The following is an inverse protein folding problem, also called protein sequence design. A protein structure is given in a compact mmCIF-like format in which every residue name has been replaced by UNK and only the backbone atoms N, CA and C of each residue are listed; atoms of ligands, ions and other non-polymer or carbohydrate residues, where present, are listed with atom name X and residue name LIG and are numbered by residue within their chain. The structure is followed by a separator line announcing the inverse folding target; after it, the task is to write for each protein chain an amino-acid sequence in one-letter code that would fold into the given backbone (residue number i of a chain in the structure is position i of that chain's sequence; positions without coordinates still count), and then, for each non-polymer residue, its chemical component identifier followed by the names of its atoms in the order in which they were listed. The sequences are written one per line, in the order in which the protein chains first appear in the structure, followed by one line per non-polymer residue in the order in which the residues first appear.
data_IF_996529034237
#
_entry.id   IF_996529034237
#
_cell.length_a   1.000
_cell.length_b   1.000
_cell.length_c   1.000
_cell.angle_alpha   90.00
_cell.angle_beta   90.00
_cell.angle_gamma   90.00
#
_symmetry.space_group_name_H-M   'P 1'
#
loop_
_entity.id
_entity.type
_entity.pdbx_description
1 polymer ?
#
# COMPACT_ATOMS: atom_id res chain seq x y z
N UNK A 1 2.46 -5.88 22.23
CA UNK A 1 1.25 -5.99 21.94
C UNK A 1 0.88 -7.07 21.25
N UNK A 2 0.50 -8.03 21.76
CA UNK A 2 -0.43 -8.96 21.01
C UNK A 2 -1.56 -8.96 20.35
N UNK A 3 -1.65 -9.32 19.49
CA UNK A 3 -3.10 -9.06 18.56
C UNK A 3 -3.95 -9.80 18.79
N UNK A 4 -5.45 -9.61 19.33
CA UNK A 4 -6.59 -10.82 19.45
C UNK A 4 -6.70 -11.36 17.84
N UNK A 5 -6.76 -13.16 18.37
CA UNK A 5 -7.23 -13.86 17.44
C UNK A 5 -7.74 -13.50 16.02
N UNK A 6 -8.87 -13.17 17.27
CA UNK A 6 -10.27 -12.90 15.73
C UNK A 6 -10.41 -11.57 14.83
N UNK A 7 -8.94 -11.46 15.33
CA UNK A 7 -8.69 -9.84 14.66
C UNK A 7 -7.70 -10.33 13.71
N UNK A 8 -6.93 -11.26 13.86
CA UNK A 8 -5.89 -11.74 12.98
C UNK A 8 -6.85 -12.98 11.82
N UNK A 9 -8.19 -13.66 11.86
CA UNK A 9 -8.60 -14.11 11.18
C UNK A 9 -9.86 -12.87 10.04
N UNK A 10 -10.00 -12.20 10.83
CA UNK A 10 -10.31 -10.37 10.01
C UNK A 10 -9.40 -10.29 8.66
N UNK A 11 -8.08 -10.03 9.21
CA UNK A 11 -7.25 -10.13 8.50
C UNK A 11 -7.46 -11.00 6.62
N UNK A 12 -7.16 -12.21 7.13
CA UNK A 12 -6.90 -13.64 6.35
C UNK A 12 -8.15 -13.48 5.50
N UNK A 13 -9.39 -13.06 5.75
CA UNK A 13 -10.57 -13.41 5.13
C UNK A 13 -10.77 -12.02 4.09
N UNK A 14 -10.17 -10.64 4.75
CA UNK A 14 -9.88 -9.68 3.97
C UNK A 14 -8.87 -9.89 2.56
N UNK A 15 -8.05 -10.51 3.11
CA UNK A 15 -6.97 -10.76 2.21
C UNK A 15 -7.52 -11.48 0.91
N UNK A 16 -8.38 -12.81 1.43
CA UNK A 16 -9.07 -13.74 0.68
C UNK A 16 -9.59 -12.85 -0.22
N UNK A 17 -11.04 -12.74 0.01
CA UNK A 17 -11.90 -11.69 -0.44
C UNK A 17 -11.62 -10.28 -1.93
N UNK A 18 -10.57 -10.17 -1.50
CA UNK A 18 -9.83 -8.37 -2.23
C UNK A 18 -9.27 -9.24 -2.92
N UNK A 19 -8.00 -10.27 -2.82
CA UNK A 19 -7.29 -10.64 -3.81
C UNK A 19 -5.78 -9.72 -2.97
N UNK A 20 -6.21 -8.99 -2.09
CA UNK A 20 -5.09 -8.29 -1.69
C UNK A 20 -3.72 -8.82 -1.19
N UNK A 21 -2.42 -8.69 -1.96
CA UNK A 21 -1.31 -9.50 -1.08
C UNK A 21 -0.67 -8.59 0.07
N UNK A 22 0.01 -8.95 0.82
CA UNK A 22 0.25 -8.64 2.03
C UNK A 22 1.18 -7.31 1.94
N UNK A 23 2.02 -7.24 0.61
CA UNK A 23 2.92 -5.92 0.25
C UNK A 23 2.43 -4.96 -0.93
N UNK A 24 1.02 -5.29 -1.18
CA UNK A 24 0.30 -4.18 -1.75
C UNK A 24 -0.72 -2.92 -1.15
N UNK A 25 -0.20 -2.85 0.62
CA UNK A 25 -0.46 -2.17 1.16
C UNK A 25 0.57 -1.47 1.57
N UNK A 26 0.25 -0.02 0.41
CA UNK A 26 1.20 1.14 0.30
C UNK A 26 1.89 1.62 1.80
N UNK A 27 1.14 1.54 3.10
CA UNK A 27 1.17 1.75 3.98
C UNK A 27 1.40 1.11 5.38
N UNK A 28 2.21 0.18 4.92
CA UNK A 28 2.86 -0.94 5.58
C UNK A 28 3.89 -0.74 6.35
N UNK A 29 4.55 0.16 7.81
CA UNK A 29 5.34 0.49 8.25
C UNK A 29 5.85 -1.16 8.60
N UNK A 30 7.14 -1.27 7.96
CA UNK A 30 7.89 -2.94 8.12
C UNK A 30 8.87 -2.28 9.22
N UNK A 31 8.57 -3.09 10.67
CA UNK A 31 9.23 -3.09 11.84
C UNK A 31 10.73 -3.66 11.73
N UNK A 32 11.35 -2.58 12.16
CA UNK A 32 12.91 -2.75 11.86
C UNK A 32 13.36 -1.87 10.69
N UNK A 33 12.96 -1.73 9.51
CA UNK A 33 13.18 -1.27 8.53
C UNK A 33 13.92 -0.18 8.37
N UNK A 34 13.07 1.16 9.12
CA UNK A 34 13.12 1.95 9.35
C UNK A 34 13.90 2.74 10.60
N UNK A 35 15.05 3.26 10.56
CA UNK A 35 14.91 4.01 12.15
C UNK A 35 14.03 4.90 12.92
N UNK A 36 13.52 5.70 11.77
CA UNK A 36 12.45 6.88 12.20
C UNK A 36 11.46 6.64 11.37
N UNK A 37 9.84 7.01 11.85
CA UNK A 37 8.99 6.94 11.05
C UNK A 37 8.55 7.81 10.14
N UNK A 38 9.31 8.87 10.49
CA UNK A 38 9.43 10.45 9.36
C UNK A 38 10.60 9.28 7.67
N UNK A 39 10.74 8.90 8.12
CA UNK A 39 11.97 8.04 7.04
C UNK A 39 10.38 7.11 6.01
N UNK A 40 10.03 6.17 6.53
CA UNK A 40 9.22 5.49 6.17
C UNK A 40 8.11 6.31 5.68
N UNK A 41 7.30 7.50 6.28
CA UNK A 41 6.51 8.41 5.49
C UNK A 41 7.19 8.83 4.55
N UNK A 42 8.28 8.92 4.48
CA UNK A 42 8.87 10.41 2.88
C UNK A 42 8.39 8.74 2.14
N UNK A 43 9.48 7.43 2.56
CA UNK A 43 9.48 6.77 1.43
C UNK A 43 8.41 6.01 0.60
N UNK A 44 7.57 5.77 1.54
CA UNK A 44 5.77 5.42 0.91
C UNK A 44 5.71 6.87 -0.17
N UNK A 45 5.60 8.12 0.55
CA UNK A 45 5.28 9.21 -0.14
C UNK A 45 5.95 9.19 -1.73
N UNK A 46 7.33 9.04 -1.80
CA UNK A 46 7.91 8.58 -3.06
C UNK A 46 7.55 7.75 -3.96
N UNK A 47 6.88 6.57 -3.21
CA UNK A 47 6.35 5.62 -3.86
C UNK A 47 5.44 5.78 -4.54
N UNK A 48 4.19 6.49 -3.41
CA UNK A 48 2.85 6.44 -4.11
C UNK A 48 2.70 8.11 -5.17
N UNK A 49 3.57 9.14 -5.56
CA UNK A 49 4.12 10.35 -6.11
C UNK A 49 5.43 10.20 -6.95
N UNK A 50 5.04 8.97 -7.67
CA UNK A 50 6.81 9.11 -8.71
C UNK A 50 7.13 10.40 -9.12
N UNK A 51 6.18 11.18 -9.45
CA UNK A 51 6.27 12.42 -10.38
C UNK A 51 7.14 13.61 -9.56
N UNK A 52 6.69 13.87 -8.47
CA UNK A 52 6.92 14.38 -7.08
C UNK A 52 8.39 13.80 -6.82
N UNK A 53 8.78 12.67 -6.39
CA UNK A 53 9.90 11.62 -6.78
C UNK A 53 10.72 12.06 -7.27
N UNK A 54 11.07 11.99 -9.12
CA UNK A 54 11.73 12.16 -9.84
C UNK A 54 11.67 13.95 -9.94
N UNK A 55 11.31 14.79 -9.60
CA UNK A 55 11.31 16.30 -9.41
C UNK A 55 12.75 16.70 -7.86
N UNK A 56 12.23 16.19 -7.14
CA UNK A 56 12.88 16.57 -5.78
C UNK A 56 13.69 15.18 -5.11
N UNK A 57 13.42 14.14 -5.14
CA UNK A 57 13.96 13.30 -4.40
C UNK A 57 14.44 11.92 -5.35
N UNK A 58 15.12 12.43 -6.39
CA UNK A 58 15.59 11.32 -7.71
C UNK A 58 16.40 9.93 -7.07
N UNK A 59 16.97 9.96 -6.85
CA UNK A 59 18.01 9.34 -6.00
C UNK A 59 17.12 8.05 -4.85
N UNK A 60 16.29 8.77 -4.22
CA UNK A 60 15.81 8.03 -3.32
C UNK A 60 14.61 7.43 -4.13
N UNK A 61 14.10 8.21 -5.35
CA UNK A 61 12.94 6.82 -6.74
C UNK A 61 13.69 5.81 -7.18
N UNK A 62 15.34 6.16 -7.55
CA UNK A 62 15.62 5.05 -8.12
C UNK A 62 15.92 3.91 -7.47
N UNK A 63 16.81 4.30 -6.11
CA UNK A 63 16.67 2.95 -4.96
C UNK A 63 15.15 2.59 -4.85
N UNK A 64 14.27 2.94 -4.65
CA UNK A 64 12.61 2.66 -4.80
C UNK A 64 12.78 1.67 -5.75
N UNK A 65 12.33 1.44 -7.21
CA UNK A 65 12.61 1.35 -8.45
C UNK A 65 13.53 0.28 -8.17
N UNK A 66 14.83 -0.03 -8.22
CA UNK A 66 15.91 -0.95 -7.95
C UNK A 66 15.27 -1.99 -6.86
N UNK A 67 14.98 -1.83 -6.02
CA UNK A 67 14.48 -2.46 -4.70
C UNK A 67 13.21 -3.18 -5.43
N UNK A 68 12.47 -2.56 -5.95
CA UNK A 68 11.18 -3.13 -6.72
C UNK A 68 11.46 -4.21 -7.54
N UNK A 69 12.67 -3.74 -8.61
CA UNK A 69 12.56 -4.77 -9.96
C UNK A 69 13.89 -6.12 -8.99
N UNK A 70 13.99 -5.94 -7.66
CA UNK A 70 14.78 -7.05 -6.85
C UNK A 70 13.71 -7.56 -6.46
N UNK A 71 12.36 -7.21 -6.08
CA UNK A 71 11.58 -7.59 -5.18
C UNK A 71 10.52 -8.73 -6.08
N UNK A 72 10.46 -8.20 -7.44
CA UNK A 72 9.47 -8.57 -8.55
C UNK A 72 10.17 -9.96 -9.46
N UNK A 73 11.48 -9.79 -9.53
CA UNK A 73 12.02 -10.35 -9.79
C UNK A 73 12.23 -12.37 -9.08
N UNK A 74 11.43 -11.83 -7.66
CA UNK A 74 11.31 -13.08 -6.74
C UNK A 74 9.93 -12.88 -6.42
N UNK A 75 8.76 -12.41 -7.54
CA UNK A 75 7.33 -12.18 -7.10
C UNK A 75 6.50 -12.42 -8.19
N UNK A 76 6.08 -13.21 -8.87
CA UNK A 76 5.50 -12.88 -10.13
C UNK A 76 4.22 -11.84 -9.49
N UNK A 77 3.56 -10.84 -10.46
CA UNK A 77 3.24 -9.82 -10.69
C UNK A 77 2.26 -9.49 -9.77
N UNK A 78 2.04 -8.66 -8.36
CA UNK A 78 0.68 -7.85 -8.02
C UNK A 78 0.13 -7.21 -8.91
N UNK A 79 -0.84 -7.55 -9.24
CA UNK A 79 -1.98 -6.81 -9.73
C UNK A 79 -3.12 -5.96 -8.74
N UNK A 80 -2.17 -4.88 -8.62
CA UNK A 80 -2.67 -3.73 -7.91
C UNK A 80 -4.49 -3.20 -8.51
N UNK A 81 -5.43 -3.68 -7.62
CA UNK A 81 -6.93 -3.00 -7.64
C UNK A 81 -7.21 -2.85 -8.75
N UNK A 82 -8.30 -4.61 -8.94
CA UNK A 82 -9.68 -4.38 -10.30
C UNK A 82 -10.11 -3.00 -9.19
N UNK A 83 -9.89 -2.40 -10.26
CA UNK A 83 -10.97 -1.11 -10.63
C UNK A 83 -12.25 -1.28 -10.46
N UNK A 84 -13.11 -1.47 -9.24
CA UNK A 84 -14.37 -1.54 -8.94
C UNK A 84 -14.62 -0.21 -9.83
N UNK A 85 -15.74 -0.45 -10.70
CA UNK A 85 -16.38 0.93 -11.63
C UNK A 85 -17.14 1.39 -10.89
N UNK A 86 -17.67 2.32 -10.46
CA UNK A 86 -18.59 3.38 -10.09
C UNK A 86 -19.78 2.50 -9.96
N UNK A 87 -20.64 2.24 -8.78
CA UNK A 87 -21.90 3.02 -8.05
C UNK A 87 -21.69 3.57 -6.95
N UNK A 88 -21.50 4.77 -7.05
CA UNK A 88 -22.33 6.02 -5.92
C UNK A 88 -24.07 5.74 -5.45
N UNK A 89 -24.61 4.70 -5.17
CA UNK A 89 -25.70 5.05 -4.45
C UNK A 89 -26.41 6.17 -4.09
N UNK A 90 -26.43 7.19 -4.71
CA UNK A 90 -27.34 8.34 -4.28
C UNK A 90 -28.42 8.25 -4.01
N UNK A 91 -28.40 8.02 -2.41
CA UNK A 91 -29.50 8.05 -2.09
C UNK A 91 -29.56 9.37 -0.78
N UNK A 92 -30.56 10.45 -1.72
CA UNK A 92 -30.58 11.72 -1.44
C UNK A 92 -32.03 11.57 -0.40
N UNK A 93 -31.18 12.38 1.07
CA UNK A 93 -31.99 12.35 2.09
C UNK A 93 -32.54 13.29 2.11
N UNK A 94 -33.88 13.35 1.76
CA UNK A 94 -35.07 14.34 2.16
C UNK A 94 -34.53 15.04 3.45
N UNK A 95 -34.82 16.73 3.90
CA UNK A 95 -35.10 17.15 4.67
C UNK A 95 -36.54 17.72 5.43
N UNK A 96 -36.81 16.70 6.38
CA UNK A 96 -37.67 17.37 7.02
C UNK A 96 -37.73 18.64 8.51
#
# INVERSE_FOLDING_TARGET
MDVPTHVKALREEVIKRNGIRQDDIEFTFSKGRWGHLGEATLMNRIKSHPDVGERWYPTLLQKIRDEQAQNDQVAEEPQGLLKEKTQVSSKLVEAH
#
